data_IF_693898251209
#
_entry.id   IF_693898251209
#
_cell.length_a   1.000
_cell.length_b   1.000
_cell.length_c   1.000
_cell.angle_alpha   90.00
_cell.angle_beta   90.00
_cell.angle_gamma   90.00
#
_symmetry.space_group_name_H-M   'P 1'
#
loop_
_entity.id
_entity.type
_entity.pdbx_description
1 polymer ?
#
# COMPACT_ATOMS: atom_id res chain seq x y z
N UNK A 1 -33.94 -4.95 10.28
CA UNK A 1 -32.82 -3.92 10.97
C UNK A 1 -33.08 -2.49 10.23
N UNK A 2 -32.91 -1.99 8.83
CA UNK A 2 -32.95 -1.38 8.12
C UNK A 2 -34.42 -0.61 8.13
N UNK A 3 -35.44 -1.59 7.60
CA UNK A 3 -36.73 -1.30 7.97
C UNK A 3 -37.15 -0.68 9.35
N UNK A 4 -36.52 -0.96 10.14
CA UNK A 4 -37.00 -0.20 11.26
C UNK A 4 -36.25 1.41 11.37
N UNK A 5 -35.46 1.54 11.17
CA UNK A 5 -34.52 2.47 11.08
C UNK A 5 -35.24 3.45 10.15
N UNK A 6 -35.88 3.37 8.92
CA UNK A 6 -36.86 3.71 8.11
C UNK A 6 -38.36 4.58 8.78
N UNK A 7 -38.40 3.46 9.96
CA UNK A 7 -39.46 3.89 10.39
C UNK A 7 -39.46 4.73 11.29
N UNK A 8 -38.63 5.33 11.99
CA UNK A 8 -37.90 6.48 12.92
C UNK A 8 -37.25 5.53 14.17
N UNK A 9 -37.11 4.26 14.25
CA UNK A 9 -36.40 3.74 15.61
C UNK A 9 -34.92 3.76 15.39
N UNK A 10 -34.52 4.13 16.60
CA UNK A 10 -32.82 4.56 16.69
C UNK A 10 -32.37 3.16 17.45
N UNK A 11 -30.99 3.62 17.46
CA UNK A 11 -30.58 2.28 18.07
C UNK A 11 -30.52 1.69 19.16
N UNK A 12 -30.77 2.44 20.18
CA UNK A 12 -31.64 2.01 21.40
C UNK A 12 -32.53 0.79 21.48
N UNK A 13 -33.25 0.91 20.29
CA UNK A 13 -34.70 -0.35 20.20
C UNK A 13 -34.05 -1.23 19.02
N UNK A 14 -33.28 -1.23 18.28
CA UNK A 14 -32.55 -1.82 17.25
C UNK A 14 -31.87 -3.02 18.05
N UNK A 15 -30.86 -2.60 18.75
CA UNK A 15 -30.00 -3.29 19.77
C UNK A 15 -30.77 -4.58 20.37
N UNK A 16 -31.93 -4.46 20.89
CA UNK A 16 -32.67 -5.29 21.58
C UNK A 16 -33.06 -6.58 20.65
N UNK A 17 -32.90 -6.48 18.87
CA UNK A 17 -33.50 -7.46 17.95
C UNK A 17 -32.09 -7.62 17.40
N UNK A 18 -31.03 -6.81 17.45
CA UNK A 18 -29.42 -7.32 16.98
C UNK A 18 -28.38 -6.38 17.24
N UNK A 19 -27.54 -7.82 17.69
CA UNK A 19 -26.19 -7.96 18.82
C UNK A 19 -25.27 -7.23 17.87
N UNK A 20 -25.54 -6.12 17.56
CA UNK A 20 -24.64 -5.14 16.58
C UNK A 20 -23.86 -3.82 18.05
N UNK A 21 -23.01 -3.31 17.43
CA UNK A 21 -22.42 -2.28 18.10
C UNK A 21 -22.65 -1.22 17.35
N UNK A 22 -23.33 0.08 18.14
CA UNK A 22 -23.23 1.14 17.58
C UNK A 22 -22.68 1.83 16.65
N UNK A 23 -21.27 1.85 17.05
CA UNK A 23 -20.50 2.14 15.23
C UNK A 23 -20.73 1.99 14.23
N UNK A 24 -20.96 0.48 14.30
CA UNK A 24 -21.62 -0.50 13.30
C UNK A 24 -22.80 -0.10 12.88
N UNK A 25 -23.82 0.10 13.46
CA UNK A 25 -25.09 0.42 13.16
C UNK A 25 -24.88 1.31 12.57
N UNK A 26 -24.53 2.79 12.62
CA UNK A 26 -25.09 3.95 12.35
C UNK A 26 -23.81 3.65 11.31
N UNK A 27 -22.62 3.15 11.11
CA UNK A 27 -21.83 2.69 9.56
C UNK A 27 -22.71 1.90 8.63
N UNK A 28 -23.73 1.37 8.83
CA UNK A 28 -24.15 0.24 7.98
C UNK A 28 -25.20 0.82 7.44
N UNK A 29 -25.70 2.03 8.64
CA UNK A 29 -27.17 2.23 7.89
C UNK A 29 -26.88 3.77 7.01
N UNK A 30 -25.45 4.42 7.08
CA UNK A 30 -25.30 5.54 6.24
C UNK A 30 -24.57 4.87 4.24
N UNK A 31 -23.90 3.40 4.60
CA UNK A 31 -24.19 2.43 3.51
C UNK A 31 -25.37 2.66 2.77
N UNK A 32 -26.22 2.04 3.37
CA UNK A 32 -27.56 1.61 2.99
C UNK A 32 -28.76 2.27 2.64
N UNK A 33 -28.22 4.08 3.49
CA UNK A 33 -28.84 5.36 2.75
C UNK A 33 -28.23 5.69 1.46
N UNK A 34 -26.92 5.58 1.35
CA UNK A 34 -25.75 5.73 -0.09
C UNK A 34 -26.55 4.56 -1.06
N UNK A 35 -26.26 3.73 -1.17
CA UNK A 35 -26.14 2.45 -2.24
C UNK A 35 -27.95 1.52 -2.02
N UNK A 36 -28.68 1.95 -1.05
CA UNK A 36 -29.91 1.28 -0.74
C UNK A 36 -29.57 -0.18 -0.50
N UNK A 37 -30.79 -0.88 -0.14
CA UNK A 37 -30.86 -2.68 0.59
C UNK A 37 -30.19 -3.58 -0.76
N UNK A 38 -30.30 -3.12 -1.87
CA UNK A 38 -29.50 -3.86 -2.93
C UNK A 38 -27.57 -4.09 -2.62
N UNK A 39 -27.14 -3.35 -1.84
CA UNK A 39 -25.82 -3.34 -1.29
C UNK A 39 -25.56 -4.82 -0.33
N UNK A 40 -26.51 -5.30 -0.09
CA UNK A 40 -26.67 -6.14 1.43
C UNK A 40 -26.49 -7.43 -0.08
N UNK A 41 -26.62 -7.89 -0.88
CA UNK A 41 -26.90 -8.36 -1.48
C UNK A 41 -25.85 -8.47 -3.26
N UNK A 42 -24.91 -7.48 -3.14
CA UNK A 42 -23.92 -7.74 -3.85
C UNK A 42 -22.75 -8.41 -3.87
N UNK A 43 -21.88 -9.08 -5.30
CA UNK A 43 -21.08 -9.87 -5.19
C UNK A 43 -20.07 -9.27 -4.57
N UNK A 44 -19.36 -10.52 -3.85
CA UNK A 44 -17.63 -9.41 -3.36
C UNK A 44 -17.30 -9.02 -4.79
N UNK A 45 -16.49 -7.89 -4.28
CA UNK A 45 -15.50 -7.19 -5.40
C UNK A 45 -14.44 -7.22 -5.50
N UNK A 46 -13.65 -7.65 -7.19
CA UNK A 46 -12.58 -7.93 -6.90
C UNK A 46 -11.27 -6.66 -7.21
N UNK A 47 -11.29 -6.36 -6.01
CA UNK A 47 -10.10 -4.98 -5.89
C UNK A 47 -9.06 -4.88 -6.58
N UNK A 48 -8.87 -4.24 -7.65
CA UNK A 48 -7.83 -3.95 -9.00
C UNK A 48 -6.79 -3.03 -8.19
N UNK A 49 -5.60 -3.83 -8.57
CA UNK A 49 -4.17 -2.36 -8.02
C UNK A 49 -4.65 -1.01 -8.16
N UNK A 50 -5.64 -0.68 -8.93
CA UNK A 50 -5.66 0.65 -10.01
C UNK A 50 -6.88 1.52 -8.64
N UNK A 51 -8.16 0.58 -8.14
CA UNK A 51 -8.43 1.03 -7.50
C UNK A 51 -8.12 1.31 -5.90
N UNK A 52 -7.12 0.38 -5.57
CA UNK A 52 -6.53 0.37 -4.34
C UNK A 52 -5.76 1.15 -4.53
N UNK A 53 -5.21 1.55 -5.41
CA UNK A 53 -4.54 2.91 -5.73
C UNK A 53 -5.48 4.38 -5.50
N UNK A 54 -5.99 4.72 -5.99
CA UNK A 54 -6.81 5.51 -6.01
C UNK A 54 -7.40 5.96 -4.57
N UNK A 55 -7.59 4.52 -3.81
CA UNK A 55 -8.43 4.83 -2.63
C UNK A 55 -7.17 5.25 -1.61
N UNK A 56 -5.64 4.99 -2.02
CA UNK A 56 -4.74 5.09 -1.12
C UNK A 56 -4.50 6.54 -0.87
N UNK A 57 -4.58 7.05 -2.34
CA UNK A 57 -4.06 8.28 -2.94
C UNK A 57 -5.05 9.61 -2.20
N UNK A 58 -6.45 9.20 -2.35
CA UNK A 58 -7.61 9.83 -1.35
C UNK A 58 -7.02 10.05 0.42
N UNK A 59 -6.78 9.33 1.08
CA UNK A 59 -6.19 9.39 2.43
C UNK A 59 -5.25 9.81 1.94
N UNK A 60 -4.09 9.56 1.42
CA UNK A 60 -2.79 10.05 1.86
C UNK A 60 -1.98 11.77 1.09
N UNK A 61 -3.22 11.77 0.08
CA UNK A 61 -2.88 13.25 -0.41
C UNK A 61 -3.87 13.97 -0.20
N UNK A 62 -5.36 13.69 -0.78
CA UNK A 62 -6.55 14.36 -0.16
C UNK A 62 -6.63 14.48 1.34
N UNK A 63 -5.70 14.11 2.08
CA UNK A 63 -6.19 13.90 3.79
C UNK A 63 -7.87 13.82 4.57
N UNK A 64 -8.42 12.36 2.94
CA UNK A 64 -9.70 12.17 3.31
C UNK A 64 -9.32 10.81 4.82
N UNK A 65 -10.91 11.05 5.33
CA UNK A 65 -10.81 10.43 6.26
C UNK A 65 -11.16 8.66 5.88
N UNK A 66 -10.73 7.70 6.24
CA UNK A 66 -10.34 6.06 5.82
C UNK A 66 -12.05 6.01 5.66
N UNK A 67 -12.78 6.27 6.92
CA UNK A 67 -14.32 6.25 6.74
C UNK A 67 -15.26 6.91 5.74
N UNK A 68 -14.92 7.81 5.62
CA UNK A 68 -15.21 8.10 3.70
C UNK A 68 -14.92 7.64 3.09
N UNK A 69 -13.45 7.37 2.61
CA UNK A 69 -13.30 6.61 1.46
C UNK A 69 -14.09 5.74 1.58
N UNK A 70 -14.02 4.64 2.61
CA UNK A 70 -14.24 3.36 2.51
C UNK A 70 -16.12 3.04 2.51
N UNK A 71 -16.76 4.26 2.72
CA UNK A 71 -18.16 4.62 2.44
C UNK A 71 -18.44 5.41 1.32
N UNK A 72 -17.28 6.28 0.68
CA UNK A 72 -17.46 6.21 -1.15
C UNK A 72 -17.35 4.83 -1.99
N UNK A 73 -16.30 3.52 -1.42
CA UNK A 73 -16.05 2.51 -1.94
C UNK A 73 -17.25 1.54 -1.42
N UNK A 74 -18.31 1.84 -1.36
CA UNK A 74 -19.12 0.67 -0.79
C UNK A 74 -18.48 -0.23 0.24
N UNK A 75 -17.94 0.05 1.30
CA UNK A 75 -16.57 -1.04 1.50
C UNK A 75 -17.38 -1.49 3.03
N UNK A 76 -17.46 -2.24 3.61
CA UNK A 76 -18.01 -2.88 5.12
C UNK A 76 -17.45 -2.22 5.95
N UNK A 77 -15.87 -1.74 5.81
CA UNK A 77 -15.73 -0.73 7.03
C UNK A 77 -14.20 -0.52 6.35
N UNK A 78 -13.80 0.82 7.23
CA UNK A 78 -12.67 1.17 6.91
C UNK A 78 -11.17 0.40 6.93
N UNK A 79 -11.66 -0.18 7.38
CA UNK A 79 -10.38 -1.51 7.70
C UNK A 79 -9.69 -2.44 6.53
N UNK A 80 -10.39 -2.00 5.54
CA UNK A 80 -10.05 -2.72 3.98
C UNK A 80 -8.86 -1.62 3.31
N UNK A 81 -9.42 -0.42 3.29
CA UNK A 81 -8.60 1.11 2.97
C UNK A 81 -7.27 1.04 4.10
N UNK A 82 -7.00 0.77 5.17
CA UNK A 82 -6.53 0.41 6.26
C UNK A 82 -5.07 -0.48 5.92
N UNK A 83 -6.08 -1.45 5.81
CA UNK A 83 -5.00 -2.91 5.30
C UNK A 83 -4.14 -2.28 3.87
N UNK A 84 -5.05 -1.80 2.93
CA UNK A 84 -4.25 -1.37 1.88
C UNK A 84 -3.00 -0.43 1.53
N UNK A 85 -3.12 0.49 2.57
CA UNK A 85 -1.72 2.11 3.16
C UNK A 85 -0.95 1.04 3.96
N UNK A 86 -1.35 0.29 5.23
CA UNK A 86 -0.61 -0.67 5.77
C UNK A 86 0.55 -1.60 4.43
N UNK A 87 -0.15 -2.13 3.74
CA UNK A 87 0.83 -2.99 2.36
C UNK A 87 1.46 -2.57 1.45
N UNK A 88 0.82 -1.44 1.25
CA UNK A 88 1.37 -0.05 0.29
C UNK A 88 3.09 0.60 1.05
N UNK A 89 2.79 0.96 2.40
CA UNK A 89 3.87 0.98 3.06
C UNK A 89 4.80 0.39 3.04
N UNK A 90 4.63 -0.81 3.44
CA UNK A 90 5.49 -2.29 3.98
C UNK A 90 5.85 -2.60 2.65
N UNK A 91 5.86 -2.43 1.33
CA UNK A 91 6.35 -2.87 0.01
C UNK A 91 6.70 -1.65 -0.74
N UNK A 92 7.63 -0.67 -0.04
CA UNK A 92 8.47 0.92 -0.41
C UNK A 92 7.25 1.61 -1.60
N UNK A 93 5.87 1.29 -1.06
CA UNK A 93 4.82 2.15 -2.20
C UNK A 93 4.51 1.88 -3.26
N UNK A 94 4.69 0.06 -2.97
CA UNK A 94 4.48 -0.94 -4.52
C UNK A 94 3.56 -1.36 -4.44
N UNK A 95 2.23 -1.80 -5.00
CA UNK A 95 1.14 -2.12 -5.37
C UNK A 95 1.52 -3.20 -5.86
N UNK A 96 1.55 -4.15 -4.86
CA UNK A 96 1.76 -5.65 -5.91
C UNK A 96 0.23 -6.36 -5.48
N UNK A 97 -0.55 -6.80 -7.18
CA UNK A 97 -1.32 -7.79 -6.88
C UNK A 97 -0.73 -9.50 -6.22
N UNK A 98 -0.80 -9.72 -4.74
CA UNK A 98 -0.12 -11.06 -4.92
C UNK A 98 -1.44 -11.56 -4.82
N UNK A 99 -0.97 -13.19 -6.16
CA UNK A 99 -1.84 -13.96 -6.15
C UNK A 99 -3.06 -14.35 -4.89
N UNK A 100 -4.39 -14.32 -5.09
CA UNK A 100 -4.60 -14.74 -4.24
C UNK A 100 -4.78 -15.99 -3.93
N UNK A 101 -4.53 -16.27 -2.54
CA UNK A 101 -4.43 -17.46 -1.97
C UNK A 101 -3.36 -18.30 -1.15
N UNK A 102 -3.58 -19.70 -0.47
CA UNK A 102 -2.39 -20.05 0.34
C UNK A 102 -1.08 -20.15 -0.82
N UNK A 103 0.44 -20.05 -0.75
CA UNK A 103 1.27 -19.87 -1.54
C UNK A 103 1.15 -21.44 -2.01
N UNK A 104 1.14 -22.30 -2.44
CA UNK A 104 1.59 -23.60 -3.04
C UNK A 104 2.50 -24.35 -2.17
N UNK A 105 2.53 -25.01 -1.28
CA UNK A 105 3.14 -25.92 -0.59
C UNK A 105 4.55 -26.28 -1.53
N UNK A 106 5.53 -25.83 -1.55
CA UNK A 106 6.14 -26.26 -2.77
C UNK A 106 7.30 -28.09 -2.13
N UNK A 107 6.14 -28.81 -2.68
CA UNK A 107 7.33 -29.99 -2.65
C UNK A 107 8.74 -29.63 -2.84
N UNK A 108 9.41 -30.21 -2.04
CA UNK A 108 10.31 -29.77 -1.98
C UNK A 108 11.33 -31.07 -3.22
N UNK A 109 11.15 -31.04 -4.09
CA UNK A 109 11.85 -31.64 -4.78
C UNK A 109 13.43 -30.73 -5.23
N UNK A 110 14.58 -31.14 -4.40
CA UNK A 110 15.67 -30.73 -4.64
C UNK A 110 16.53 -29.89 -5.45
N UNK A 111 15.83 -28.91 -6.38
CA UNK A 111 16.68 -29.17 -7.33
C UNK A 111 17.40 -27.20 -7.25
N UNK A 112 18.83 -27.31 -6.87
CA UNK A 112 19.58 -26.58 -7.25
C UNK A 112 19.06 -25.36 -8.01
N UNK A 113 18.43 -24.97 -7.98
CA UNK A 113 18.34 -23.42 -8.97
C UNK A 113 18.95 -22.13 -8.16
N UNK A 114 20.40 -22.24 -8.88
CA UNK A 114 21.78 -21.11 -8.60
C UNK A 114 20.50 -19.94 -8.85
N UNK A 115 20.09 -18.81 -7.71
CA UNK A 115 19.20 -17.90 -8.19
C UNK A 115 19.89 -17.19 -9.39
N UNK A 116 18.89 -17.11 -10.63
CA UNK A 116 18.84 -16.24 -11.66
C UNK A 116 18.92 -14.94 -11.01
N UNK A 117 19.57 -14.03 -11.07
CA UNK A 117 19.30 -12.33 -10.22
C UNK A 117 18.17 -11.98 -11.39
N UNK A 118 17.55 -11.17 -10.82
CA UNK A 118 16.22 -10.84 -11.54
C UNK A 118 16.99 -9.32 -12.05
N UNK A 119 16.29 -9.11 -13.64
CA UNK A 119 16.82 -8.06 -14.10
C UNK A 119 16.94 -6.92 -13.61
N UNK A 120 16.06 -6.25 -12.44
CA UNK A 120 16.32 -5.31 -11.49
C UNK A 120 17.59 -5.02 -10.77
N UNK A 121 17.72 -6.55 -10.16
CA UNK A 121 18.92 -6.64 -9.36
C UNK A 121 20.43 -6.85 -10.08
N UNK A 122 20.18 -6.96 -11.28
CA UNK A 122 21.11 -7.10 -12.31
C UNK A 122 21.76 -5.43 -12.12
N UNK A 123 20.34 -4.72 -12.84
CA UNK A 123 20.93 -3.29 -12.88
C UNK A 123 21.79 -2.57 -11.62
N UNK A 124 21.09 -2.58 -10.64
CA UNK A 124 21.54 -2.48 -9.02
C UNK A 124 23.13 -2.71 -9.05
N UNK A 125 23.14 -3.80 -9.34
CA UNK A 125 24.95 -3.79 -9.01
C UNK A 125 25.40 -3.31 -10.39
N UNK A 126 24.92 -3.53 -11.25
CA UNK A 126 26.46 -2.42 -12.16
C UNK A 126 25.92 -1.45 -12.06
N UNK A 127 25.13 -0.32 -11.56
CA UNK A 127 25.02 0.61 -11.01
C UNK A 127 25.91 1.09 -9.41
N UNK A 128 26.18 -0.03 -8.80
CA UNK A 128 27.21 0.24 -7.75
C UNK A 128 28.63 0.07 -7.90
N UNK A 129 28.95 -1.06 -9.08
CA UNK A 129 30.13 -1.10 -9.30
C UNK A 129 30.92 0.40 -10.43
N UNK A 130 29.55 0.88 -10.96
CA UNK A 130 30.08 2.41 -11.86
C UNK A 130 30.60 3.50 -10.69
N UNK A 131 29.47 3.03 -9.80
CA UNK A 131 29.27 4.35 -8.04
C UNK A 131 30.89 4.05 -7.89
N UNK A 132 31.49 2.79 -7.10
CA UNK A 132 32.37 2.75 -6.79
C UNK A 132 33.80 3.01 -7.82
N UNK A 133 33.57 3.04 -9.15
CA UNK A 133 34.34 3.57 -9.89
C UNK A 133 34.70 4.74 -9.82
N UNK A 134 33.79 5.61 -9.89
CA UNK A 134 33.77 7.03 -10.81
C UNK A 134 34.10 7.84 -9.01
N UNK A 135 33.98 6.87 -7.42
CA UNK A 135 34.69 7.35 -6.21
C UNK A 135 35.76 7.28 -6.11
N UNK A 136 36.47 6.31 -6.82
CA UNK A 136 37.84 5.76 -6.71
C UNK A 136 38.62 7.07 -7.89
N UNK A 137 38.29 7.00 -9.05
CA UNK A 137 38.58 8.59 -10.42
C UNK A 137 38.64 9.68 -9.05
N UNK A 138 37.26 9.89 -8.92
CA UNK A 138 37.58 11.43 -8.24
C UNK A 138 38.07 11.29 -6.89
N UNK A 139 38.88 10.37 -6.19
CA UNK A 139 39.56 10.59 -5.16
C UNK A 139 41.06 10.62 -5.86
N UNK A 140 41.49 10.02 -7.03
CA UNK A 140 42.55 10.47 -7.25
C UNK A 140 43.02 11.55 -8.24
N UNK A 141 41.56 12.30 -8.41
CA UNK A 141 41.93 13.49 -9.17
C UNK A 141 41.55 14.32 -8.33
N UNK A 142 41.48 14.49 -6.89
CA UNK A 142 41.50 15.11 -6.04
C UNK A 142 42.62 15.06 -5.02
N UNK A 143 43.28 13.82 -5.01
CA UNK A 143 44.89 13.95 -4.78
C UNK A 143 45.80 14.29 -6.04
N UNK A 144 45.71 14.53 -6.97
CA UNK A 144 46.37 14.74 -8.17
C UNK A 144 46.37 16.66 -8.01
N UNK A 145 45.28 16.96 -7.62
CA UNK A 145 45.01 18.39 -7.70
C UNK A 145 45.66 19.10 -5.83
N UNK A 146 45.51 18.65 -4.99
CA UNK A 146 46.58 18.74 -3.87
C UNK A 146 47.99 18.75 -4.25
N UNK A 147 48.14 17.84 -4.76
CA UNK A 147 50.01 17.68 -5.18
C UNK A 147 50.15 18.75 -6.07
N UNK A 148 49.43 19.01 -6.92
CA UNK A 148 49.61 20.27 -7.78
C UNK A 148 50.04 21.60 -6.86
N UNK A 149 48.55 21.64 -6.42
CA UNK A 149 48.55 22.79 -5.29
C UNK A 149 49.86 23.11 -4.57
N UNK A 150 49.88 22.54 -4.29
CA UNK A 150 51.23 22.30 -3.19
C UNK A 150 52.78 22.21 -4.17
N UNK A 151 52.72 21.81 -5.02
CA UNK A 151 53.67 22.41 -6.29
C UNK A 151 53.74 23.80 -6.58
N UNK A 152 52.75 24.52 -6.76
CA UNK A 152 52.55 25.72 -6.86
C UNK A 152 52.50 26.85 -6.05
N UNK A 153 52.44 26.26 -4.59
CA UNK A 153 52.78 27.01 -3.24
C UNK A 153 54.29 26.81 -2.83
N UNK A 154 54.80 26.28 -3.22
CA UNK A 154 56.67 26.72 -3.55
C UNK A 154 57.14 26.59 -4.10
N UNK A 155 56.80 27.34 -5.46
CA UNK A 155 57.20 27.76 -6.16
C UNK A 155 56.82 29.38 -6.22
N UNK A 156 56.05 29.80 -5.41
CA UNK A 156 55.99 31.15 -4.97
C UNK A 156 56.78 31.79 -3.71
#
# INVERSE_FOLDING_TARGET
MYHLYQKGYGYEKIKEYYLINSAYFYYLMSVLERYGTAWLNRPRHKWTSQEKKKAIDCVLINHESLENVALDLGLSSSGAVANWIRIYQKNDYNITDKPLGRPRKKTITKHNKQKELEPKDKKIKELERKLLYLRAENAYLKALRELTNEKQKKQK
#
